data_IF_486571333853
#
_entry.id   IF_486571333853
#
_cell.length_a   1.000
_cell.length_b   1.000
_cell.length_c   1.000
_cell.angle_alpha   90.00
_cell.angle_beta   90.00
_cell.angle_gamma   90.00
#
_symmetry.space_group_name_H-M   'P 1'
#
loop_
_entity.id
_entity.type
_entity.pdbx_description
1 polymer ?
#
# COMPACT_ATOMS: atom_id res chain seq x y z
N UNK A 1 -3.14 16.44 1.30
CA UNK A 1 -2.34 16.87 2.29
C UNK A 1 -1.23 17.17 2.13
N UNK A 2 -0.64 17.83 3.25
CA UNK A 2 0.83 18.27 2.92
C UNK A 2 1.81 17.31 3.39
N UNK A 3 2.70 16.48 2.57
CA UNK A 3 3.91 15.71 2.63
C UNK A 3 4.73 16.01 3.72
N UNK A 4 5.24 17.40 3.99
CA UNK A 4 6.33 17.75 5.09
C UNK A 4 5.26 17.33 5.83
N UNK A 5 4.48 18.15 6.26
CA UNK A 5 3.59 17.80 7.80
C UNK A 5 3.58 16.48 7.84
N UNK A 6 3.09 16.02 6.77
CA UNK A 6 2.96 14.44 7.75
C UNK A 6 3.95 13.29 7.78
N UNK A 7 5.16 13.43 7.07
CA UNK A 7 6.51 12.59 7.51
C UNK A 7 6.80 13.31 8.71
N UNK A 8 6.72 14.56 9.23
CA UNK A 8 7.09 15.08 10.34
C UNK A 8 6.36 14.34 11.51
N UNK A 9 5.35 13.82 11.56
CA UNK A 9 4.65 13.03 12.34
C UNK A 9 5.07 11.89 12.47
N UNK A 10 5.15 11.51 11.16
CA UNK A 10 6.01 10.07 11.32
C UNK A 10 7.74 9.52 11.85
N UNK A 11 7.94 10.99 11.57
CA UNK A 11 9.34 11.70 12.43
C UNK A 11 9.55 11.07 13.77
N UNK A 12 8.48 12.09 14.27
CA UNK A 12 8.22 12.23 15.59
C UNK A 12 7.57 11.30 16.26
N UNK A 13 6.84 10.02 16.00
CA UNK A 13 6.72 8.89 16.28
C UNK A 13 7.62 7.96 16.57
N UNK A 14 8.65 7.92 14.92
CA UNK A 14 9.71 6.70 15.32
C UNK A 14 10.22 7.14 15.87
N UNK A 15 10.98 8.52 16.19
CA UNK A 15 11.90 8.60 17.13
C UNK A 15 11.80 8.63 18.47
N UNK A 16 10.46 8.81 18.95
CA UNK A 16 9.87 8.59 20.14
C UNK A 16 10.08 6.89 20.35
N UNK A 17 9.65 6.40 19.44
CA UNK A 17 10.52 4.91 19.58
C UNK A 17 11.97 4.56 19.82
N UNK A 18 12.42 5.07 18.83
CA UNK A 18 14.06 4.85 19.08
C UNK A 18 14.30 5.33 20.39
N UNK A 19 13.77 6.60 20.86
CA UNK A 19 14.14 6.70 22.06
C UNK A 19 14.03 6.28 23.56
N UNK A 20 13.12 5.20 23.56
CA UNK A 20 12.33 4.21 24.31
C UNK A 20 12.90 3.15 24.51
N UNK A 21 13.09 2.38 22.54
CA UNK A 21 13.42 1.29 22.65
C UNK A 21 15.21 1.68 22.03
N UNK A 22 16.40 2.55 22.60
CA UNK A 22 17.15 2.61 22.51
C UNK A 22 18.42 1.68 22.22
N UNK A 23 19.03 1.38 20.97
CA UNK A 23 19.90 0.00 20.68
C UNK A 23 19.11 -1.42 20.60
N UNK A 24 18.15 -0.74 20.63
CA UNK A 24 16.92 -2.42 20.19
C UNK A 24 16.35 -2.28 19.12
N UNK A 25 16.57 -1.68 18.18
CA UNK A 25 15.82 -0.88 16.65
C UNK A 25 17.08 -0.91 15.51
N UNK A 26 17.07 -2.32 14.80
CA UNK A 26 18.05 -1.63 13.69
C UNK A 26 17.55 -1.20 12.69
N UNK A 27 16.06 -0.53 12.43
CA UNK A 27 15.90 -0.39 10.90
C UNK A 27 14.04 0.27 11.16
N UNK A 28 13.72 0.40 10.10
CA UNK A 28 12.39 1.37 10.01
C UNK A 28 11.97 0.50 8.84
N UNK A 29 10.85 0.05 8.85
CA UNK A 29 9.56 -0.25 7.60
C UNK A 29 9.05 0.68 7.41
N UNK A 30 8.31 1.08 5.95
CA UNK A 30 7.41 2.07 5.58
C UNK A 30 6.53 1.27 4.43
N UNK A 31 5.34 0.91 5.19
CA UNK A 31 4.21 0.82 3.29
C UNK A 31 3.66 1.78 3.10
N UNK A 32 3.24 1.71 1.78
CA UNK A 32 2.41 3.31 1.41
C UNK A 32 1.54 2.52 0.15
N UNK A 33 0.61 3.19 -0.15
CA UNK A 33 0.05 2.97 -0.65
C UNK A 33 0.35 3.91 -2.23
N UNK A 34 0.01 2.96 -3.06
CA UNK A 34 0.44 3.64 -4.62
C UNK A 34 1.61 3.18 -4.87
N UNK A 35 2.42 3.87 -6.22
CA UNK A 35 3.58 3.49 -7.08
C UNK A 35 4.97 4.29 -5.64
N UNK A 36 5.93 2.74 -5.31
CA UNK A 36 6.66 3.14 -4.54
C UNK A 36 7.80 2.44 -5.22
N UNK A 37 8.70 3.13 -5.67
CA UNK A 37 10.26 2.38 -5.93
C UNK A 37 11.41 2.03 -4.82
N UNK A 38 11.50 0.39 -4.27
CA UNK A 38 11.64 0.21 -3.09
C UNK A 38 13.22 0.22 -3.20
N UNK A 39 13.75 0.20 -4.36
CA UNK A 39 15.69 0.08 -4.97
C UNK A 39 15.94 1.79 -4.77
N UNK A 40 15.23 2.54 -5.04
CA UNK A 40 15.30 3.93 -4.42
C UNK A 40 15.24 5.01 -3.16
N UNK A 41 14.12 4.09 -2.59
CA UNK A 41 13.57 4.60 -1.88
C UNK A 41 12.43 5.77 -1.95
N UNK A 42 11.99 5.66 -2.71
CA UNK A 42 10.83 6.61 -3.61
C UNK A 42 9.64 6.45 -3.41
N UNK A 43 8.84 7.09 -3.16
CA UNK A 43 7.15 7.09 -3.50
C UNK A 43 7.43 7.84 -5.18
N UNK A 44 6.81 7.65 -6.09
CA UNK A 44 6.72 8.11 -7.08
C UNK A 44 5.14 8.75 -7.31
N UNK A 45 4.33 7.44 -7.16
CA UNK A 45 3.16 8.41 -6.96
C UNK A 45 2.04 7.81 -6.03
N UNK A 46 1.29 8.84 -5.01
CA UNK A 46 0.65 8.29 -4.27
C UNK A 46 -0.62 9.19 -4.33
N UNK A 47 -1.77 8.45 -4.58
CA UNK A 47 -3.12 9.10 -5.59
C UNK A 47 -3.86 9.67 -4.47
N UNK A 48 -4.19 8.92 -3.35
CA UNK A 48 -4.46 9.94 -2.41
C UNK A 48 -4.42 11.13 -1.83
N UNK A 49 -2.79 11.07 -2.00
CA UNK A 49 -1.88 12.35 -1.49
C UNK A 49 -1.85 13.17 -2.46
N UNK A 50 -2.00 12.97 -3.99
CA UNK A 50 -0.87 13.84 -4.85
C UNK A 50 -0.34 13.78 -4.55
N UNK A 51 0.63 13.27 -3.66
CA UNK A 51 2.22 13.12 -4.26
C UNK A 51 3.04 12.33 -5.16
N UNK A 52 3.67 12.96 -5.29
CA UNK A 52 4.86 12.80 -6.43
C UNK A 52 6.29 12.78 -6.15
N UNK A 53 7.40 11.63 -6.72
CA UNK A 53 8.72 11.74 -6.35
C UNK A 53 9.02 12.24 -5.54
N UNK A 54 8.78 11.73 -3.99
CA UNK A 54 9.25 12.04 -2.85
C UNK A 54 10.59 11.04 -2.48
N UNK A 55 11.40 11.12 -1.55
CA UNK A 55 12.51 10.44 -1.38
C UNK A 55 12.15 10.07 0.18
N UNK A 56 10.89 9.50 0.63
CA UNK A 56 10.77 9.70 1.60
C UNK A 56 11.41 8.31 2.76
N UNK A 57 12.08 7.82 2.28
CA UNK A 57 13.32 6.61 2.74
C UNK A 57 14.11 7.60 3.41
N UNK A 58 14.93 8.39 2.50
CA UNK A 58 15.90 9.15 2.70
C UNK A 58 15.56 10.66 3.82
N UNK A 59 14.23 10.82 3.78
CA UNK A 59 13.77 12.07 4.65
C UNK A 59 13.55 11.35 6.08
N UNK A 60 12.88 10.11 6.15
CA UNK A 60 13.00 9.73 7.26
C UNK A 60 14.34 9.33 8.20
N UNK A 61 15.43 8.48 7.60
CA UNK A 61 16.81 7.76 7.67
C UNK A 61 17.65 9.39 7.79
N UNK A 62 17.38 9.93 7.55
CA UNK A 62 18.19 11.70 7.87
C UNK A 62 17.93 11.60 9.44
N UNK A 63 16.56 11.74 9.66
CA UNK A 63 16.13 12.23 10.97
C UNK A 63 15.54 11.50 12.02
N UNK A 64 16.04 10.13 11.77
CA UNK A 64 15.89 9.26 12.73
C UNK A 64 17.40 8.18 13.02
N UNK A 65 17.81 8.56 12.10
CA UNK A 65 19.67 7.83 12.10
C UNK A 65 19.29 6.51 12.28
N UNK A 66 18.45 5.78 11.37
CA UNK A 66 18.10 4.06 11.09
C UNK A 66 18.48 3.95 9.37
N UNK A 67 18.70 2.56 9.48
CA UNK A 67 18.19 2.54 8.08
C UNK A 67 16.62 2.49 7.56
N UNK A 68 15.90 2.63 6.60
CA UNK A 68 14.76 2.88 6.09
C UNK A 68 14.46 2.33 5.06
N UNK A 69 13.63 1.26 4.91
CA UNK A 69 12.98 0.71 3.67
C UNK A 69 11.50 0.74 3.33
N UNK A 70 11.17 0.97 2.08
CA UNK A 70 9.83 1.16 2.11
C UNK A 70 9.23 0.74 0.86
N UNK A 71 7.86 0.51 0.80
CA UNK A 71 7.40 -1.14 -0.50
C UNK A 71 6.01 -0.28 -0.67
N UNK A 72 5.45 -1.02 -1.38
CA UNK A 72 3.66 -0.94 -1.67
C UNK A 72 2.80 -1.69 -0.60
N UNK A 73 1.86 -1.27 -0.26
CA UNK A 73 0.83 -1.97 0.71
C UNK A 73 0.92 -3.41 0.46
N UNK A 74 0.08 -4.14 -0.91
CA UNK A 74 -0.09 -5.05 -0.83
C UNK A 74 1.26 -6.01 -0.82
N UNK A 75 2.48 -5.07 -1.81
CA UNK A 75 3.83 -5.95 -1.41
C UNK A 75 4.13 -6.56 -0.08
N UNK A 76 3.89 -5.30 0.86
CA UNK A 76 4.52 -5.35 2.76
C UNK A 76 3.35 -6.50 2.69
N UNK A 77 2.46 -6.52 2.58
CA UNK A 77 1.36 -7.45 3.20
C UNK A 77 1.57 -9.41 2.35
N UNK A 78 1.82 -9.13 0.99
CA UNK A 78 2.80 -10.48 0.19
C UNK A 78 3.88 -11.12 0.78
N UNK A 79 4.15 -9.87 1.22
CA UNK A 79 5.67 -10.36 2.53
C UNK A 79 5.73 -11.20 3.37
N UNK A 80 4.53 -10.48 4.06
CA UNK A 80 4.13 -10.97 5.75
C UNK A 80 3.20 -12.34 5.12
N UNK A 81 3.02 -12.57 4.85
CA UNK A 81 2.22 -13.81 4.38
C UNK A 81 3.10 -15.05 4.17
N UNK A 82 4.11 -14.27 2.73
CA UNK A 82 5.33 -15.42 2.73
C UNK A 82 6.22 -15.98 3.74
N UNK A 83 6.08 -14.90 4.78
CA UNK A 83 7.39 -15.24 5.58
C UNK A 83 6.15 -15.54 7.15
N UNK A 84 5.02 -15.45 7.61
CA UNK A 84 4.84 -15.48 8.72
C UNK A 84 3.50 -15.66 8.90
N UNK A 85 2.70 -16.36 7.48
CA UNK A 85 1.38 -16.56 6.97
C UNK A 85 1.24 -17.74 6.98
N UNK A 86 -0.01 -18.18 6.66
CA UNK A 86 -0.33 -19.90 7.38
C UNK A 86 0.46 -20.94 6.96
N UNK A 87 0.56 -22.39 7.55
CA UNK A 87 1.08 -22.91 7.25
C UNK A 87 0.25 -23.71 6.02
N UNK A 88 -0.15 -23.26 5.49
CA UNK A 88 -0.79 -23.96 4.02
C UNK A 88 -0.43 -23.10 2.58
N UNK A 89 0.30 -22.07 3.05
CA UNK A 89 0.80 -21.03 2.19
C UNK A 89 2.62 -21.31 2.70
N UNK A 90 3.20 -22.04 3.72
CA UNK A 90 4.50 -21.90 3.81
C UNK A 90 5.28 -22.47 2.94
N UNK A 91 5.14 -23.01 2.07
CA UNK A 91 5.48 -24.07 1.15
C UNK A 91 5.26 -23.36 -0.50
N UNK A 92 4.30 -22.32 -0.36
CA UNK A 92 3.94 -21.77 -1.58
C UNK A 92 4.61 -20.70 -2.11
N UNK A 93 5.72 -20.94 -3.29
CA UNK A 93 6.39 -19.47 -3.86
C UNK A 93 6.17 -19.22 -4.97
N UNK A 94 4.93 -19.34 -5.22
CA UNK A 94 4.23 -18.59 -6.19
C UNK A 94 2.79 -18.65 -5.93
N UNK A 95 2.92 -17.37 -6.00
CA UNK A 95 1.01 -16.77 -4.99
C UNK A 95 1.22 -15.54 -5.33
N UNK A 96 -0.57 -14.74 -5.58
CA UNK A 96 -0.99 -13.78 -5.81
C UNK A 96 -2.11 -13.17 -4.76
N UNK A 97 -1.45 -12.21 -3.79
CA UNK A 97 -2.03 -11.87 -2.78
C UNK A 97 -3.23 -10.73 -3.32
N UNK A 98 -4.49 -10.70 -3.11
CA UNK A 98 -5.63 -9.35 -3.13
C UNK A 98 -5.86 -9.44 -1.71
N UNK A 99 -5.22 -7.48 -1.77
CA UNK A 99 -5.35 -7.18 -0.88
C UNK A 99 -6.95 -5.99 -1.13
N UNK A 100 -7.87 -5.94 -0.57
CA UNK A 100 -8.95 -5.33 -0.70
C UNK A 100 -9.15 -4.85 0.44
N UNK A 101 -9.38 -3.09 0.50
CA UNK A 101 -9.29 -2.50 1.36
C UNK A 101 -10.53 -1.16 1.13
N UNK A 102 -9.87 0.51 1.25
CA UNK A 102 -10.56 1.35 0.85
C UNK A 102 -10.66 1.32 -0.65
N UNK A 103 -9.04 0.70 -1.32
CA UNK A 103 -8.96 0.02 -2.83
C UNK A 103 -8.83 -1.44 -3.09
N UNK A 104 -8.35 -1.59 -3.77
CA UNK A 104 -7.63 -3.12 -4.53
C UNK A 104 -6.43 -3.14 -5.01
N UNK A 105 -5.46 -3.71 -4.03
CA UNK A 105 -4.18 -3.97 -4.37
C UNK A 105 -3.93 -5.74 -4.34
N UNK A 106 -2.66 -5.35 -5.08
CA UNK A 106 -2.00 -7.10 -5.28
C UNK A 106 -0.65 -6.75 -5.44
N UNK A 107 0.09 -7.96 -4.38
CA UNK A 107 1.21 -8.21 -4.48
C UNK A 107 1.55 -9.96 -5.28
N UNK A 108 2.39 -9.95 -5.74
CA UNK A 108 3.26 -11.11 -6.84
C UNK A 108 4.35 -11.57 -6.29
N UNK A 109 4.04 -12.77 -5.94
CA UNK A 109 5.18 -13.54 -5.20
C UNK A 109 5.54 -14.61 -6.11
N UNK A 110 6.50 -14.52 -6.06
CA UNK A 110 7.03 -15.35 -7.76
C UNK A 110 8.96 -15.70 -7.47
N UNK A 111 8.55 -17.15 -7.51
CA UNK A 111 9.67 -18.01 -6.79
C UNK A 111 10.04 -17.53 -5.17
N UNK A 112 9.19 -17.24 -4.41
CA UNK A 112 9.72 -17.24 -3.81
C UNK A 112 9.83 -15.45 -2.75
N UNK A 113 9.80 -14.70 -3.93
CA UNK A 113 9.51 -12.79 -3.83
C UNK A 113 9.24 -12.66 -4.47
N UNK A 114 9.01 -11.30 -3.79
CA UNK A 114 8.20 -10.43 -4.83
C UNK A 114 8.38 -10.33 -6.29
N UNK A 115 7.54 -9.84 -6.77
CA UNK A 115 8.04 -9.53 -7.91
C UNK A 115 6.94 -8.14 -8.29
N UNK A 116 8.38 -7.06 -8.30
CA UNK A 116 8.03 -5.46 -8.30
C UNK A 116 7.51 -5.62 -9.61
N UNK A 117 8.06 -6.08 -10.90
CA UNK A 117 8.29 -5.32 -12.08
C UNK A 117 9.70 -4.06 -12.13
N UNK A 118 9.38 -3.21 -13.38
CA UNK A 118 10.15 -1.89 -13.57
C UNK A 118 9.29 -1.26 -12.95
N UNK A 119 10.26 -0.31 -11.45
CA UNK A 119 10.09 0.77 -10.81
C UNK A 119 9.04 0.16 -9.71
N UNK A 120 8.87 -1.29 -9.43
CA UNK A 120 7.59 -1.44 -8.59
C UNK A 120 6.17 -1.36 -9.46
N UNK A 121 6.13 -1.47 -10.26
CA UNK A 121 4.95 -0.81 -11.20
C UNK A 121 4.00 -2.33 -11.34
N UNK A 122 4.46 -3.36 -10.93
CA UNK A 122 3.76 -4.87 -11.33
C UNK A 122 3.06 -5.15 -9.92
N UNK A 123 1.75 -5.42 -10.04
CA UNK A 123 0.79 -5.92 -9.13
C UNK A 123 -0.51 -4.50 -9.53
N UNK A 124 -0.57 -3.95 -10.73
CA UNK A 124 -1.73 -2.55 -10.18
C UNK A 124 -2.86 -3.01 -10.98
N UNK A 125 -3.41 -4.41 -10.40
CA UNK A 125 -4.70 -5.32 -11.51
C UNK A 125 -5.63 -4.71 -10.90
N UNK A 126 -5.64 -3.94 -9.73
CA UNK A 126 -7.30 -3.41 -9.42
C UNK A 126 -7.43 -2.13 -9.87
N UNK A 127 -6.46 -1.44 -11.14
CA UNK A 127 -6.72 -0.57 -11.86
C UNK A 127 -7.35 -1.43 -13.52
N UNK A 128 -7.29 -3.05 -13.80
CA UNK A 128 -7.50 -2.92 -14.28
C UNK A 128 -9.38 -2.81 -14.85
N UNK A 129 -9.55 -2.59 -16.39
CA UNK A 129 -10.83 -2.19 -16.58
C UNK A 129 -11.26 -3.03 -16.60
N UNK A 130 -12.63 -4.02 -15.70
CA UNK A 130 -13.10 -5.29 -15.66
C UNK A 130 -14.33 -5.06 -16.46
N UNK A 131 -15.09 -4.07 -16.21
CA UNK A 131 -16.78 -3.66 -16.94
C UNK A 131 -17.06 -2.33 -16.78
N UNK A 132 -18.68 -2.38 -16.43
CA UNK A 132 -19.47 -0.78 -17.19
C UNK A 132 -20.06 -0.52 -15.74
N UNK A 133 -19.78 0.33 -15.41
CA UNK A 133 -21.34 1.02 -14.64
C UNK A 133 -20.70 0.47 -13.18
N UNK A 134 -19.86 0.79 -12.26
CA UNK A 134 -19.04 0.53 -11.55
C UNK A 134 -19.77 1.55 -10.50
N UNK A 135 -19.93 0.89 -9.12
CA UNK A 135 -21.03 2.05 -8.05
C UNK A 135 -20.49 3.00 -7.59
N UNK A 136 -18.93 3.35 -7.83
CA UNK A 136 -17.92 4.34 -7.28
C UNK A 136 -16.80 4.49 -8.57
N UNK A 137 -16.81 5.87 -8.30
CA UNK A 137 -15.03 5.78 -9.45
C UNK A 137 -13.72 5.31 -8.83
N UNK A 138 -13.06 5.58 -9.51
CA UNK A 138 -11.06 5.08 -9.28
C UNK A 138 -10.44 5.27 -8.63
N UNK A 139 -10.00 5.59 -7.69
CA UNK A 139 -8.87 6.08 -7.43
C UNK A 139 -7.75 7.10 -8.46
N UNK A 140 -7.89 6.28 -9.58
CA UNK A 140 -6.95 6.46 -10.66
C UNK A 140 -7.47 7.53 -11.51
N UNK A 141 -8.59 7.93 -11.83
CA UNK A 141 -9.51 8.77 -12.50
C UNK A 141 -10.17 8.09 -13.67
N UNK A 142 -9.97 6.31 -13.60
CA UNK A 142 -10.68 5.34 -14.66
C UNK A 142 -12.02 5.39 -13.59
N UNK A 143 -13.28 4.88 -14.38
CA UNK A 143 -14.93 5.00 -13.61
C UNK A 143 -15.14 3.00 -13.50
N UNK A 144 -13.83 2.15 -14.22
CA UNK A 144 -15.13 0.93 -14.43
C UNK A 144 -13.24 0.05 -14.29
N UNK A 145 -12.53 0.11 -13.56
CA UNK A 145 -11.75 -0.70 -12.75
C UNK A 145 -11.82 -1.86 -11.98
N UNK A 146 -11.50 -2.69 -11.78
CA UNK A 146 -11.71 -3.79 -10.38
C UNK A 146 -11.85 -2.70 -9.17
N UNK A 147 -11.27 -2.16 -8.92
CA UNK A 147 -11.18 -1.78 -7.31
C UNK A 147 -12.35 -0.92 -7.52
N UNK A 148 -13.13 -0.45 -8.26
CA UNK A 148 -14.24 0.30 -8.71
C UNK A 148 -15.86 -0.85 -8.23
N UNK A 149 -15.04 -1.54 -8.61
CA UNK A 149 -16.48 -2.91 -8.59
C UNK A 149 -16.08 -3.48 -7.03
N UNK A 150 -15.19 -3.50 -6.17
CA UNK A 150 -14.90 -4.63 -5.05
C UNK A 150 -14.17 -4.22 -3.97
N UNK A 151 -13.74 -2.76 -4.07
CA UNK A 151 -13.24 -2.09 -2.92
C UNK A 151 -13.93 -1.74 -1.62
N UNK A 152 -14.14 -1.96 -0.69
CA UNK A 152 -14.88 -1.66 0.57
C UNK A 152 -15.98 -0.41 0.26
N UNK A 153 -15.54 0.70 -0.40
CA UNK A 153 -16.51 2.09 -0.71
C UNK A 153 -17.26 1.65 -1.92
N UNK A 154 -17.32 0.30 -2.72
CA UNK A 154 -18.13 -0.34 -3.69
C UNK A 154 -18.74 -0.74 -2.91
N UNK A 155 -18.61 -1.89 -2.22
CA UNK A 155 -19.34 -3.17 -1.52
C UNK A 155 -20.41 -2.10 -0.25
N UNK A 156 -19.95 -0.88 0.12
CA UNK A 156 -20.71 -0.14 0.82
C UNK A 156 -21.56 0.58 0.31
N UNK A 157 -21.35 1.19 -1.53
CA UNK A 157 -22.44 2.05 -2.15
C UNK A 157 -23.42 0.77 -2.61
N UNK A 158 -23.01 -0.37 -3.06
CA UNK A 158 -23.88 -1.47 -3.42
C UNK A 158 -24.58 -1.57 -1.79
N UNK A 159 -24.41 -1.47 -0.84
CA UNK A 159 -25.58 -1.98 0.32
C UNK A 159 -26.47 -1.09 0.59
N UNK A 160 -25.73 0.60 0.51
CA UNK A 160 -26.66 1.79 0.35
C UNK A 160 -27.88 1.13 -0.65
N UNK A 161 -27.31 1.26 -2.06
CA UNK A 161 -28.37 1.38 -3.11
C UNK A 161 -29.25 0.76 -3.09
N UNK A 162 -29.15 -1.25 -2.34
CA UNK A 162 -30.18 -2.04 -2.32
C UNK A 162 -31.09 -1.55 -0.89
N UNK A 163 -30.68 -1.53 0.29
CA UNK A 163 -30.97 -1.20 1.12
C UNK A 163 -31.64 0.07 1.35
N UNK A 164 -31.68 1.32 0.71
CA UNK A 164 -32.17 2.03 0.97
C UNK A 164 -31.54 2.99 2.18
N UNK A 165 -30.89 2.18 2.64
CA UNK A 165 -30.05 3.19 4.10
C UNK A 165 -29.24 4.32 3.48
N UNK A 166 -29.53 4.93 4.94
CA UNK A 166 -28.50 6.38 4.57
C UNK A 166 -26.77 6.21 5.05
N UNK A 167 -26.12 6.11 4.42
CA UNK A 167 -24.63 5.91 4.87
C UNK A 167 -23.95 6.65 5.64
N UNK A 168 -23.93 6.06 6.79
CA UNK A 168 -23.70 6.84 8.67
C UNK A 168 -21.71 6.98 8.12
N UNK A 169 -21.40 8.01 7.61
CA UNK A 169 -19.56 8.04 7.69
C UNK A 169 -19.38 8.35 9.04
#
# INVERSE_FOLDING_TARGET
TDPDKTISQVIEVVSAFTTRYKGSIEGVGVSLPGLVDPSTGNALYIPYFLWRDLPISEMIAKAVGLPVVIDNDANAVALAELWFGRPEVNDARDFILVLVAEGVGTGIIFDGQVYRGQRGAAGEFGHMVIGRGAPVPCSCGSDDCWEAFSSERAAIARYVNLSGASAKT
#
